data_IF_963673494198
#
_entry.id   IF_963673494198
#
_cell.length_a   1.000
_cell.length_b   1.000
_cell.length_c   1.000
_cell.angle_alpha   90.00
_cell.angle_beta   90.00
_cell.angle_gamma   90.00
#
_symmetry.space_group_name_H-M   'P 1'
#
loop_
_entity.id
_entity.type
_entity.pdbx_description
1 polymer ?
#
# COMPACT_ATOMS: atom_id res chain seq x y z
N UNK A 1 4.78 -17.04 0.86
CA UNK A 1 5.96 -17.02 -0.03
C UNK A 1 5.88 -15.20 0.75
N UNK A 2 7.13 -14.44 1.36
CA UNK A 2 6.77 -13.26 1.53
C UNK A 2 6.75 -12.27 0.73
N UNK A 3 5.55 -11.48 0.72
CA UNK A 3 5.98 -10.07 0.23
C UNK A 3 6.43 -9.18 -0.30
N UNK A 4 7.61 -9.12 0.51
CA UNK A 4 8.86 -8.64 0.25
C UNK A 4 9.91 -9.36 -0.71
N UNK A 5 10.05 -10.67 -0.49
CA UNK A 5 10.54 -11.59 -1.37
C UNK A 5 10.22 -11.03 -2.59
N UNK A 6 8.89 -11.26 -2.93
CA UNK A 6 8.33 -10.90 -4.37
C UNK A 6 8.66 -9.83 -4.58
N UNK A 7 8.54 -8.53 -3.84
CA UNK A 7 8.55 -7.46 -4.06
C UNK A 7 10.08 -7.00 -4.96
N UNK A 8 11.12 -7.17 -3.58
CA UNK A 8 12.23 -7.76 -3.55
C UNK A 8 12.58 -8.01 -5.34
N UNK A 9 12.31 -9.57 -5.94
CA UNK A 9 12.77 -10.20 -6.78
C UNK A 9 12.28 -9.29 -7.97
N UNK A 10 10.92 -8.85 -8.06
CA UNK A 10 10.56 -7.73 -8.75
C UNK A 10 11.30 -6.48 -9.32
N UNK A 11 11.35 -5.99 -7.82
CA UNK A 11 12.46 -4.77 -8.51
C UNK A 11 13.61 -5.16 -8.89
N UNK A 12 14.54 -6.12 -8.48
CA UNK A 12 15.68 -6.93 -9.09
C UNK A 12 15.34 -7.19 -11.01
N UNK A 13 14.05 -7.35 -11.61
CA UNK A 13 13.70 -8.10 -12.87
C UNK A 13 13.60 -6.80 -13.59
N UNK A 14 13.49 -5.51 -12.78
CA UNK A 14 12.88 -4.41 -14.01
C UNK A 14 14.40 -3.37 -13.35
N UNK A 15 15.25 -3.81 -12.80
CA UNK A 15 16.66 -3.06 -12.53
C UNK A 15 16.00 -1.32 -11.37
N UNK A 16 15.18 -1.94 -10.62
CA UNK A 16 14.88 -0.82 -9.55
C UNK A 16 15.37 -0.88 -7.81
N UNK A 17 16.38 -2.04 -8.10
CA UNK A 17 16.45 -2.10 -6.30
C UNK A 17 16.90 -0.77 -5.64
N UNK A 18 18.05 -0.08 -6.45
CA UNK A 18 18.49 1.18 -5.85
C UNK A 18 17.87 2.60 -6.65
N UNK A 19 16.28 2.46 -7.11
CA UNK A 19 16.00 3.37 -7.45
C UNK A 19 14.55 3.70 -6.83
N UNK A 20 14.10 2.36 -6.16
CA UNK A 20 12.27 3.33 -5.67
C UNK A 20 13.47 4.29 -3.85
N UNK A 21 12.75 5.43 -3.95
CA UNK A 21 12.84 5.86 -2.64
C UNK A 21 11.79 5.51 -1.41
N UNK A 22 10.24 5.39 -2.00
CA UNK A 22 9.55 5.69 -1.09
C UNK A 22 8.65 4.30 -1.57
N UNK A 23 7.78 3.44 -0.86
CA UNK A 23 7.02 2.51 -1.17
C UNK A 23 5.28 2.95 -0.33
N UNK A 24 4.05 3.09 -1.40
CA UNK A 24 3.00 3.56 -0.85
C UNK A 24 2.00 2.00 -1.07
N UNK A 25 1.58 1.85 0.24
CA UNK A 25 0.47 0.97 0.59
C UNK A 25 -0.92 1.42 1.94
N UNK A 26 -1.04 0.34 1.30
CA UNK A 26 -2.54 0.82 2.61
C UNK A 26 -2.21 0.55 4.22
N UNK A 27 -2.67 1.64 5.18
CA UNK A 27 -2.94 1.40 6.60
C UNK A 27 -2.61 0.08 7.02
N UNK A 28 -2.61 -0.76 6.70
CA UNK A 28 -2.03 -2.15 7.24
C UNK A 28 -0.71 -2.10 8.41
N UNK A 29 -0.93 -3.02 9.30
CA UNK A 29 0.30 -2.82 9.74
C UNK A 29 1.40 -3.96 9.42
N UNK A 30 0.60 -5.24 8.25
CA UNK A 30 1.35 -5.80 7.48
C UNK A 30 2.61 -5.26 6.78
N UNK A 31 2.27 -3.99 5.95
CA UNK A 31 2.92 -3.32 5.06
C UNK A 31 4.41 -2.91 5.96
N UNK A 32 4.35 -2.30 7.03
CA UNK A 32 5.18 -1.77 7.65
C UNK A 32 6.21 -3.08 8.16
N UNK A 33 6.33 -3.99 8.60
CA UNK A 33 6.47 -5.37 8.27
C UNK A 33 7.36 -5.83 6.96
N UNK A 34 6.58 -5.93 6.30
CA UNK A 34 7.17 -5.09 4.70
C UNK A 34 8.22 -4.58 4.55
N UNK A 35 7.85 -3.28 4.42
CA UNK A 35 8.77 -2.58 4.54
C UNK A 35 10.33 -2.77 5.32
N UNK A 36 10.13 -2.90 6.79
CA UNK A 36 11.39 -3.83 7.63
C UNK A 36 11.94 -4.87 6.86
N UNK A 37 11.52 -5.64 5.98
CA UNK A 37 12.46 -6.78 5.69
C UNK A 37 12.79 -6.03 4.21
N UNK A 38 12.48 -4.76 3.60
CA UNK A 38 12.96 -4.73 2.14
C UNK A 38 14.28 -3.24 2.82
N UNK A 39 14.28 -3.36 3.88
CA UNK A 39 15.19 -2.13 4.66
C UNK A 39 16.27 -3.16 4.86
N UNK A 40 16.20 -4.09 5.55
CA UNK A 40 17.23 -5.38 5.94
C UNK A 40 17.68 -5.92 4.22
N UNK A 41 16.84 -6.01 3.09
CA UNK A 41 17.42 -6.49 2.15
C UNK A 41 18.39 -5.64 1.39
N UNK A 42 18.21 -4.14 1.61
CA UNK A 42 18.43 -2.81 1.12
C UNK A 42 20.28 -2.75 1.61
N UNK A 43 20.00 -2.88 2.75
CA UNK A 43 21.41 -3.14 3.61
C UNK A 43 21.99 -4.25 3.13
N UNK A 44 21.79 -5.41 3.21
CA UNK A 44 22.60 -6.71 2.98
C UNK A 44 22.54 -6.44 1.36
N UNK A 45 22.72 -5.46 0.51
CA UNK A 45 22.64 -5.04 -0.76
C UNK A 45 23.76 -3.93 -1.18
N UNK A 46 24.21 -3.07 0.56
CA UNK A 46 24.61 -1.81 0.20
C UNK A 46 23.88 -0.66 -0.39
N UNK A 47 22.99 -0.73 -0.27
CA UNK A 47 21.56 0.22 -0.26
C UNK A 47 21.10 1.34 0.74
N UNK A 48 20.98 2.69 0.44
CA UNK A 48 21.19 3.39 1.55
C UNK A 48 19.51 3.61 1.57
N UNK A 49 18.60 2.77 2.31
CA UNK A 49 16.81 2.82 2.32
C UNK A 49 16.70 2.71 3.72
N UNK A 50 15.52 3.39 4.24
CA UNK A 50 15.34 3.83 5.48
C UNK A 50 13.44 3.45 5.31
N UNK A 51 13.08 2.52 6.31
CA UNK A 51 11.77 1.68 6.40
C UNK A 51 11.27 3.10 6.87
N UNK A 52 11.48 3.34 7.74
CA UNK A 52 10.88 5.16 8.96
C UNK A 52 10.46 5.87 7.72
N UNK A 53 11.35 5.95 6.54
CA UNK A 53 11.27 7.69 5.51
C UNK A 53 10.78 7.21 4.29
N UNK A 54 11.13 6.01 3.87
CA UNK A 54 10.22 5.63 2.69
C UNK A 54 8.90 4.87 2.43
N UNK A 55 8.15 5.11 3.90
CA UNK A 55 6.71 4.42 4.49
C UNK A 55 5.59 5.02 3.77
N UNK A 56 4.80 5.30 3.06
CA UNK A 56 3.91 6.73 2.67
C UNK A 56 2.17 5.39 2.47
N UNK A 57 1.50 6.66 3.37
CA UNK A 57 0.17 5.59 3.29
C UNK A 57 -0.51 6.12 2.19
N UNK A 58 -1.41 5.23 1.87
CA UNK A 58 -2.69 5.46 0.80
C UNK A 58 -3.50 6.77 1.29
N UNK A 59 -3.19 7.37 0.55
CA UNK A 59 -4.32 8.97 1.01
C UNK A 59 -5.30 8.83 0.71
N UNK A 60 -6.12 7.67 -0.34
CA UNK A 60 -7.67 7.84 -0.25
C UNK A 60 -8.03 6.92 1.06
N UNK A 61 -7.10 5.77 1.33
CA UNK A 61 -7.62 5.09 2.85
C UNK A 61 -7.42 5.96 4.17
N UNK A 62 -6.53 6.82 4.09
CA UNK A 62 -6.66 8.11 5.15
C UNK A 62 -7.31 8.85 5.63
N UNK A 63 -8.10 9.36 4.09
CA UNK A 63 -9.34 9.87 4.20
C UNK A 63 -10.50 9.92 4.52
N UNK A 64 -10.83 8.53 3.83
CA UNK A 64 -11.72 7.03 4.33
C UNK A 64 -12.12 7.11 5.92
N UNK A 65 -10.84 6.93 6.13
CA UNK A 65 -10.88 6.43 7.75
C UNK A 65 -10.93 7.53 8.77
N UNK A 66 -10.38 9.10 8.48
CA UNK A 66 -10.19 10.06 9.05
C UNK A 66 -11.84 10.67 8.76
N UNK A 67 -12.83 9.98 7.75
CA UNK A 67 -14.29 10.69 7.53
C UNK A 67 -14.98 9.90 8.40
N UNK A 68 -14.70 8.48 8.24
CA UNK A 68 -15.69 7.71 8.94
C UNK A 68 -15.48 8.16 10.45
N UNK A 69 -14.27 7.97 11.31
CA UNK A 69 -14.58 8.51 12.60
C UNK A 69 -15.01 9.70 12.70
N UNK A 70 -14.97 11.04 11.80
CA UNK A 70 -15.68 12.02 12.11
C UNK A 70 -17.07 11.68 12.03
N UNK A 71 -17.67 11.15 10.92
CA UNK A 71 -19.47 10.74 10.81
C UNK A 71 -19.86 9.93 11.88
N UNK A 72 -18.93 8.65 12.76
CA UNK A 72 -19.18 8.63 14.01
C UNK A 72 -18.92 9.22 14.96
N UNK A 73 -18.37 10.17 15.24
CA UNK A 73 -18.39 11.28 16.04
C UNK A 73 -19.59 12.25 16.29
N UNK A 74 -20.21 12.76 15.17
CA UNK A 74 -21.31 13.76 15.11
C UNK A 74 -22.47 12.37 15.13
N UNK A 75 -22.24 10.99 15.34
CA UNK A 75 -23.77 10.29 15.11
C UNK A 75 -24.29 10.00 13.81
N UNK A 76 -23.50 10.20 12.92
CA UNK A 76 -24.34 9.89 11.20
C UNK A 76 -24.20 8.83 11.20
N UNK A 77 -23.05 7.73 11.39
CA UNK A 77 -22.35 6.60 11.53
C UNK A 77 -22.78 5.67 12.24
N UNK A 78 -23.35 4.52 12.93
CA UNK A 78 -23.34 3.80 13.98
C UNK A 78 -21.63 2.85 13.84
N UNK A 79 -21.23 2.18 14.34
CA UNK A 79 -20.23 1.20 14.30
C UNK A 79 -20.65 -0.18 14.17
N UNK A 80 -22.09 -0.57 13.91
CA UNK A 80 -22.45 -1.40 13.47
C UNK A 80 -23.00 -1.89 12.06
N UNK A 81 -22.94 -0.17 11.27
CA UNK A 81 -23.80 -0.51 9.87
C UNK A 81 -22.75 -0.12 9.29
N UNK A 82 -21.50 -0.10 9.44
CA UNK A 82 -20.20 0.10 8.96
C UNK A 82 -20.48 -1.90 8.07
N UNK A 83 -21.25 -2.10 7.23
CA UNK A 83 -21.20 -2.70 6.31
C UNK A 83 -19.66 -3.20 5.79
N UNK A 84 -18.57 -4.11 6.35
CA UNK A 84 -17.31 -4.21 5.81
C UNK A 84 -17.84 -3.71 4.50
N UNK A 85 -17.64 -2.91 3.43
CA UNK A 85 -17.57 -2.69 1.85
C UNK A 85 -16.81 -4.08 1.76
N UNK A 86 -17.24 -5.26 0.95
CA UNK A 86 -16.76 -6.24 0.86
C UNK A 86 -15.92 -6.13 -0.54
N UNK A 87 -15.93 -5.67 -1.09
CA UNK A 87 -15.48 -4.64 -2.55
C UNK A 87 -14.28 -3.70 -2.05
N UNK A 88 -13.18 -3.89 -2.04
CA UNK A 88 -12.07 -3.40 -2.03
C UNK A 88 -11.78 -2.51 -3.21
N UNK A 89 -11.87 -1.03 -3.48
CA UNK A 89 -12.09 -0.10 -4.53
C UNK A 89 -10.98 -0.68 -5.51
N UNK A 90 -9.91 -1.71 -5.34
CA UNK A 90 -9.23 -2.08 -6.40
C UNK A 90 -9.88 -2.87 -6.76
N UNK A 91 -10.90 -4.24 -6.20
CA UNK A 91 -11.81 -4.99 -6.95
C UNK A 91 -12.96 -4.61 -7.69
N UNK A 92 -13.32 -3.40 -7.80
CA UNK A 92 -14.54 -2.71 -7.78
C UNK A 92 -14.20 -1.85 -9.17
N UNK A 93 -13.06 -1.64 -9.81
CA UNK A 93 -12.36 -0.63 -10.52
C UNK A 93 -12.09 -1.17 -11.45
N UNK A 94 -12.81 -2.11 -12.42
CA UNK A 94 -11.94 -2.91 -13.76
C UNK A 94 -12.05 -1.65 -14.40
N UNK A 95 -11.03 -1.35 -14.90
CA UNK A 95 -10.64 -0.79 -16.15
C UNK A 95 -10.75 -2.10 -17.57
N UNK A 96 -10.95 -1.66 -18.50
CA UNK A 96 -10.99 -2.79 -19.49
C UNK A 96 -9.03 -3.16 -20.02
N UNK A 97 -8.57 -4.81 -19.64
CA UNK A 97 -7.51 -5.00 -19.92
C UNK A 97 -7.19 -4.73 -21.47
N UNK A 98 -8.03 -4.48 -22.54
CA UNK A 98 -7.79 -4.20 -23.71
C UNK A 98 -6.97 -2.70 -24.34
N UNK A 99 -5.98 -3.41 -25.42
CA UNK A 99 -5.03 -2.34 -25.35
C UNK A 99 -5.79 -1.66 -26.42
N UNK A 100 -7.06 -1.59 -26.74
CA UNK A 100 -7.81 -0.89 -27.20
C UNK A 100 -8.47 0.41 -26.88
N UNK A 101 -7.98 0.71 -24.91
CA UNK A 101 -8.18 1.46 -24.22
C UNK A 101 -6.98 2.48 -23.81
N UNK A 102 -5.33 2.24 -24.20
CA UNK A 102 -4.46 2.68 -23.91
C UNK A 102 -3.83 4.23 -25.05
N UNK A 103 -4.99 4.24 -25.46
CA UNK A 103 -4.96 5.60 -26.50
C UNK A 103 -5.19 7.14 -25.82
#
# INVERSE_FOLDING_TARGET
KNMADVLWRTMGVYGLKDRVLAINCDNATSNDTLLEEIEMLCLENDILFSAADARMCCLPHTIHLSTMEILMALGVVNKGTSSKSRDNYQDSVTAPVDREYDN
#
